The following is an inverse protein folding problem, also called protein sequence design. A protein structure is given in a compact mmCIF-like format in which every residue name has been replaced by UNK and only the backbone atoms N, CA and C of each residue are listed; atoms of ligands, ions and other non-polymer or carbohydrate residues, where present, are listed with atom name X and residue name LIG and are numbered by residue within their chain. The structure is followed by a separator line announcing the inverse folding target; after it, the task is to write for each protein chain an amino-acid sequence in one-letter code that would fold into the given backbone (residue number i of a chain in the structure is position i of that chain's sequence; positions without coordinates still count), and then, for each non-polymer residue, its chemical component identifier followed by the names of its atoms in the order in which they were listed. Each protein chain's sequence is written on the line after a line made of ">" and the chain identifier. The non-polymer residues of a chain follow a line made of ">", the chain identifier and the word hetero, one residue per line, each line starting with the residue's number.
data_IF_911530931792
#
_entry.id   IF_911530931792
#
_cell.length_a   1.000
_cell.length_b   1.000
_cell.length_c   1.000
_cell.angle_alpha   90.00
_cell.angle_beta   90.00
_cell.angle_gamma   90.00
#
_symmetry.space_group_name_H-M   'P 1'
#
loop_
_entity.id
_entity.type
_entity.pdbx_description
1 polymer ?
#
# COMPACT_ATOMS: atom_id res chain seq x y z
N UNK A 1 -30.89 -4.97 41.93
CA UNK A 1 -30.98 -5.37 40.87
C UNK A 1 -29.82 -4.27 39.74
N UNK A 2 -28.45 -4.85 39.68
CA UNK A 2 -27.88 -3.89 39.11
C UNK A 2 -28.10 -4.86 37.56
N UNK A 3 -28.09 -3.36 36.59
CA UNK A 3 -28.34 -3.87 35.10
C UNK A 3 -27.02 -3.88 34.77
N UNK A 4 -26.22 -4.85 33.79
CA UNK A 4 -25.39 -4.48 33.59
C UNK A 4 -25.67 -4.52 31.73
N UNK A 5 -24.85 -2.98 31.35
CA UNK A 5 -25.23 -2.87 29.94
C UNK A 5 -23.82 -3.70 29.06
N UNK A 6 -24.18 -4.25 27.92
CA UNK A 6 -23.18 -4.96 26.90
C UNK A 6 -22.23 -4.03 26.79
N UNK A 7 -20.98 -4.43 27.04
CA UNK A 7 -19.97 -3.50 26.29
C UNK A 7 -20.00 -3.33 25.00
N UNK A 8 -20.43 -2.86 24.28
CA UNK A 8 -20.49 -2.81 22.74
C UNK A 8 -18.80 -2.56 22.31
N UNK A 9 -17.88 -4.11 22.49
CA UNK A 9 -17.04 -3.91 21.09
C UNK A 9 -17.39 -4.17 19.97
N UNK A 10 -17.56 -2.95 19.72
CA UNK A 10 -17.22 -2.46 18.24
C UNK A 10 -16.36 -2.29 17.60
N UNK A 11 -15.11 -3.18 17.82
CA UNK A 11 -13.65 -3.36 17.22
C UNK A 11 -14.02 -3.78 15.53
N UNK A 12 -13.56 -2.72 14.58
CA UNK A 12 -13.19 -2.65 13.11
C UNK A 12 -13.22 -4.82 13.36
N UNK A 13 -13.72 -5.31 12.39
CA UNK A 13 -13.31 -6.49 11.91
C UNK A 13 -11.48 -7.15 11.46
N UNK A 14 -11.07 -7.78 12.45
CA UNK A 14 -9.91 -7.87 11.67
C UNK A 14 -9.84 -8.12 10.14
N UNK A 15 -8.93 -7.42 9.17
CA UNK A 15 -8.98 -7.48 8.17
C UNK A 15 -7.64 -8.41 7.54
N UNK A 16 -8.77 -9.14 6.47
CA UNK A 16 -7.80 -10.32 5.70
C UNK A 16 -7.03 -9.83 4.41
N UNK A 17 -5.87 -9.10 4.47
CA UNK A 17 -5.59 -8.31 3.08
C UNK A 17 -4.84 -9.04 2.57
N UNK A 18 -4.79 -10.59 2.97
CA UNK A 18 -4.26 -11.55 1.95
C UNK A 18 -5.42 -11.74 0.88
N UNK A 19 -6.88 -11.61 1.22
CA UNK A 19 -7.73 -12.18 0.66
C UNK A 19 -8.72 -11.04 -0.72
N UNK A 20 -7.14 -9.83 -0.58
CA UNK A 20 -7.41 -8.88 -1.85
C UNK A 20 -6.97 -9.21 -2.79
N UNK A 21 -8.04 -8.90 -4.02
CA UNK A 21 -7.67 -9.68 -5.66
C UNK A 21 -6.74 -8.98 -6.25
N UNK A 22 -5.29 -9.71 -6.67
CA UNK A 22 -4.49 -9.32 -7.10
C UNK A 22 -3.98 -10.08 -8.61
N UNK A 23 -2.94 -9.19 -9.67
CA UNK A 23 -2.18 -10.40 -10.79
C UNK A 23 -1.63 -11.30 -10.24
N UNK A 24 -1.26 -11.80 -11.36
CA UNK A 24 0.00 -12.79 -11.16
C UNK A 24 1.26 -11.70 -11.68
N UNK A 25 2.37 -11.66 -11.36
CA UNK A 25 3.55 -11.31 -11.69
C UNK A 25 3.50 -11.48 -13.27
N UNK A 26 3.76 -12.33 -14.06
CA UNK A 26 3.45 -12.75 -15.39
C UNK A 26 2.37 -12.17 -16.42
N UNK A 27 1.30 -10.95 -15.11
CA UNK A 27 0.17 -10.41 -15.92
C UNK A 27 0.98 -9.68 -16.40
N UNK A 28 1.43 -8.86 -15.12
CA UNK A 28 1.72 -7.27 -14.64
C UNK A 28 3.25 -7.53 -16.04
N UNK A 29 3.94 -8.18 -16.10
CA UNK A 29 5.14 -7.96 -16.94
C UNK A 29 4.84 -8.28 -18.51
N UNK A 30 3.64 -8.48 -18.93
CA UNK A 30 3.40 -8.61 -20.18
C UNK A 30 2.25 -7.38 -20.50
N UNK A 31 1.81 -6.73 -19.54
CA UNK A 31 0.77 -5.29 -19.80
C UNK A 31 1.60 -4.10 -19.36
N UNK A 32 2.10 -3.30 -20.60
CA UNK A 32 3.02 -1.98 -20.38
C UNK A 32 2.49 -0.79 -19.61
N UNK A 33 0.68 -1.33 -19.31
CA UNK A 33 -0.43 -0.02 -18.29
C UNK A 33 0.19 -0.43 -17.09
N UNK A 34 -0.11 -2.22 -16.74
CA UNK A 34 -0.06 -2.48 -15.54
C UNK A 34 1.49 -2.61 -15.27
N UNK A 35 2.43 -2.64 -15.76
CA UNK A 35 3.55 -2.27 -15.71
C UNK A 35 3.88 -0.55 -15.12
N UNK A 36 3.53 -0.05 -15.89
CA UNK A 36 3.35 1.38 -15.34
C UNK A 36 2.84 1.57 -14.17
N UNK A 37 2.08 0.97 -14.01
CA UNK A 37 1.42 1.03 -12.87
C UNK A 37 1.94 0.56 -11.34
N UNK A 38 2.81 -0.73 -11.57
CA UNK A 38 3.66 -1.12 -10.51
C UNK A 38 4.80 -0.07 -10.45
N UNK A 39 5.19 0.08 -11.24
CA UNK A 39 6.79 1.37 -11.51
C UNK A 39 6.53 2.59 -10.87
N UNK A 40 5.81 3.04 -11.01
CA UNK A 40 5.19 4.46 -10.83
C UNK A 40 5.16 4.27 -8.94
N UNK A 41 4.15 2.97 -8.21
CA UNK A 41 3.56 2.75 -7.08
C UNK A 41 5.25 2.65 -6.04
N UNK A 42 6.03 1.50 -7.01
CA UNK A 42 7.56 1.27 -6.67
C UNK A 42 8.57 2.54 -6.26
N UNK A 43 8.17 3.85 -7.02
CA UNK A 43 9.20 4.80 -7.30
C UNK A 43 8.77 5.47 -6.23
N UNK A 44 7.66 5.73 -5.64
CA UNK A 44 6.63 6.45 -4.83
C UNK A 44 7.65 5.88 -3.74
N UNK A 45 7.62 4.74 -3.70
CA UNK A 45 7.78 3.62 -1.88
C UNK A 45 9.13 3.83 -1.66
N UNK A 46 10.49 4.17 -2.90
CA UNK A 46 11.53 4.36 -2.91
C UNK A 46 12.01 5.65 -2.38
N UNK A 47 10.86 6.62 -3.36
CA UNK A 47 11.31 8.06 -2.33
C UNK A 47 10.92 8.30 -1.54
N UNK A 48 9.91 7.60 -0.65
CA UNK A 48 9.56 7.62 0.62
C UNK A 48 10.95 6.64 1.47
N UNK A 49 11.58 6.01 1.40
CA UNK A 49 12.18 5.29 1.96
C UNK A 49 14.00 5.71 1.72
N UNK A 50 13.96 6.42 0.85
CA UNK A 50 15.31 7.00 1.19
C UNK A 50 15.67 8.32 0.36
N UNK A 51 14.32 9.27 0.62
CA UNK A 51 14.25 10.54 0.36
C UNK A 51 14.97 11.32 1.69
N UNK A 52 14.77 11.15 2.89
CA UNK A 52 15.47 11.64 4.18
C UNK A 52 16.29 10.38 4.90
N UNK A 53 17.42 11.10 4.95
CA UNK A 53 17.99 9.65 6.37
C UNK A 53 17.32 9.77 7.76
N UNK A 54 17.12 11.00 8.13
CA UNK A 54 16.42 10.93 9.63
C UNK A 54 14.95 10.33 9.70
N UNK A 55 14.13 9.80 8.52
CA UNK A 55 12.85 9.52 8.51
C UNK A 55 13.12 7.99 7.85
N UNK A 56 13.15 7.17 8.87
CA UNK A 56 12.79 5.63 8.32
C UNK A 56 11.77 4.86 7.66
N UNK A 57 11.52 5.01 6.85
CA UNK A 57 10.25 4.15 6.01
C UNK A 57 10.75 3.13 5.72
N UNK A 58 10.38 1.85 5.84
CA UNK A 58 10.98 0.43 5.60
C UNK A 58 9.48 -0.36 4.72
N UNK A 59 9.79 -1.29 5.15
CA UNK A 59 9.27 -2.38 4.37
C UNK A 59 7.84 -2.45 4.81
N UNK A 60 7.59 -2.53 6.18
CA UNK A 60 6.52 -2.42 6.58
C UNK A 60 5.27 -1.24 6.46
N UNK A 61 6.33 -0.32 6.26
CA UNK A 61 5.46 1.25 6.55
C UNK A 61 4.90 1.05 5.17
N UNK A 62 5.80 0.84 3.79
CA UNK A 62 5.21 0.49 2.45
C UNK A 62 3.85 -0.04 2.38
N UNK A 63 4.10 -1.21 3.44
CA UNK A 63 2.82 -2.48 3.16
C UNK A 63 2.03 -1.85 3.63
N UNK A 64 2.05 -1.11 4.92
CA UNK A 64 0.79 -0.41 5.59
C UNK A 64 0.21 0.88 4.66
N UNK A 65 1.00 1.74 4.11
CA UNK A 65 0.55 2.77 2.84
C UNK A 65 -0.56 1.95 1.83
N UNK A 66 -0.46 0.98 1.37
CA UNK A 66 -1.06 -0.14 0.71
C UNK A 66 -2.01 -0.78 1.15
N UNK A 67 -2.38 -1.30 2.24
CA UNK A 67 -2.93 -1.18 3.16
C UNK A 67 -4.20 -0.25 3.41
N UNK A 68 -3.70 1.08 3.32
CA UNK A 68 -4.90 2.04 3.65
C UNK A 68 -5.58 2.22 2.34
N UNK A 69 -4.97 2.20 1.03
CA UNK A 69 -5.54 1.88 0.11
C UNK A 69 -6.58 0.79 -0.04
N UNK A 70 -5.97 -0.17 0.38
CA UNK A 70 -6.87 -1.64 0.34
C UNK A 70 -8.53 -0.82 0.97
N UNK A 71 -7.87 -0.29 2.34
CA UNK A 71 -9.39 -0.21 3.32
C UNK A 71 -10.13 1.04 2.44
N UNK A 72 -9.68 1.80 1.50
CA UNK A 72 -10.49 2.64 0.95
C UNK A 72 -10.84 2.25 -0.30
N UNK A 73 -10.40 1.71 -0.88
CA UNK A 73 -10.79 1.42 -2.52
C UNK A 73 -11.06 0.04 -2.78
N UNK A 74 -11.02 -1.00 -1.74
CA UNK A 74 -11.26 -2.21 -1.91
C UNK A 74 -12.31 -2.84 -0.69
N UNK A 75 -12.45 -2.37 0.37
CA UNK A 75 -13.02 -2.07 1.81
C UNK A 75 -14.35 -1.28 1.84
N UNK A 76 -14.35 -0.08 1.13
CA UNK A 76 -14.55 1.09 1.26
C UNK A 76 -14.89 1.73 2.26
N UNK A 77 -14.22 2.04 3.36
CA UNK A 77 -14.22 2.76 4.32
C UNK A 77 -13.98 4.58 3.78
N UNK A 78 -15.14 4.67 4.53
CA UNK A 78 -15.19 6.28 4.54
C UNK A 78 -14.31 6.87 5.04
N UNK A 79 -14.16 6.49 6.46
CA UNK A 79 -12.62 7.25 7.38
C UNK A 79 -12.12 6.14 7.53
N UNK A 80 -10.35 6.96 6.89
CA UNK A 80 -9.37 5.92 7.33
C UNK A 80 -8.53 6.63 8.50
N UNK A 81 -7.97 5.38 9.47
CA UNK A 81 -7.24 6.12 10.92
C UNK A 81 -6.11 5.88 10.50
N UNK A 82 -5.34 7.12 10.63
CA UNK A 82 -3.85 7.95 10.31
C UNK A 82 -3.11 8.13 11.33
N UNK A 83 -2.55 7.90 12.51
CA UNK A 83 -2.09 8.28 13.63
C UNK A 83 -0.75 8.82 13.08
N UNK A 84 -0.30 8.02 12.72
CA UNK A 84 1.09 8.10 12.37
C UNK A 84 1.12 9.51 10.99
N UNK A 85 2.36 10.48 10.98
CA UNK A 85 2.66 11.30 10.55
C UNK A 85 3.45 10.48 8.80
N UNK A 86 4.41 9.80 8.97
CA UNK A 86 4.66 9.09 7.60
C UNK A 86 4.06 8.53 7.11
N UNK A 87 3.01 7.32 7.78
CA UNK A 87 1.87 6.75 7.23
C UNK A 87 1.20 7.78 6.42
N UNK A 88 1.26 8.85 6.70
CA UNK A 88 0.26 10.49 6.18
C UNK A 88 0.49 10.70 5.09
N UNK A 89 1.92 11.19 5.02
CA UNK A 89 2.62 11.62 4.13
C UNK A 89 3.04 10.36 3.12
N UNK A 90 2.85 9.01 3.06
CA UNK A 90 3.02 8.24 2.19
C UNK A 90 1.80 7.71 1.23
N UNK A 91 0.60 7.64 2.29
CA UNK A 91 -0.79 8.05 1.72
C UNK A 91 -0.74 8.87 1.11
N UNK A 92 -1.04 10.15 1.02
CA UNK A 92 -1.26 11.65 0.69
C UNK A 92 -0.04 11.47 -0.56
N UNK A 93 1.37 11.26 -0.94
CA UNK A 93 1.61 11.63 -1.78
C UNK A 93 1.20 10.58 -2.91
N UNK A 94 1.09 9.39 -2.96
CA UNK A 94 1.00 8.09 -3.62
C UNK A 94 -0.68 8.93 -4.03
N UNK A 95 -1.29 9.38 -3.33
CA UNK A 95 -2.53 9.77 -3.94
C UNK A 95 -2.51 10.87 -4.84
N UNK A 96 -1.87 11.36 -4.60
CA UNK A 96 -1.69 12.73 -5.29
C UNK A 96 -0.92 12.29 -6.64
N UNK A 97 0.02 11.29 -6.86
CA UNK A 97 0.19 10.55 -8.06
C UNK A 97 -0.48 10.35 -9.00
N UNK A 98 -1.68 9.17 -7.71
CA UNK A 98 -2.60 8.47 -8.75
C UNK A 98 -3.50 9.29 -9.28
N UNK A 99 -3.71 10.36 -8.50
CA UNK A 99 -4.38 11.43 -9.70
C UNK A 99 -3.91 12.21 -10.55
N UNK A 100 -2.63 12.79 -10.27
CA UNK A 100 -2.05 12.97 -11.27
C UNK A 100 -1.68 12.23 -12.52
N UNK A 101 -0.77 10.86 -12.54
CA UNK A 101 -0.47 10.86 -13.42
C UNK A 101 -0.85 8.93 -13.98
N UNK A 102 -2.16 8.47 -13.00
CA UNK A 102 -3.04 7.72 -13.49
C UNK A 102 -4.43 8.36 -13.21
N UNK A 103 -4.99 9.62 -14.05
CA UNK A 103 -6.30 9.45 -13.76
C UNK A 103 -7.59 8.80 -14.18
N UNK A 104 -6.87 8.26 -15.53
CA UNK A 104 -8.01 7.13 -16.27
C UNK A 104 -7.97 5.74 -16.07
N UNK A 105 -7.20 5.30 -15.33
CA UNK A 105 -6.78 3.91 -14.61
C UNK A 105 -7.79 3.43 -13.54
N UNK A 106 -8.80 2.48 -14.20
CA UNK A 106 -9.45 1.89 -13.15
C UNK A 106 -9.11 1.42 -11.50
N UNK A 107 -9.82 2.06 -10.41
CA UNK A 107 -9.59 2.27 -9.13
C UNK A 107 -9.07 -0.07 -9.10
N UNK A 108 -9.94 -0.85 -9.62
CA UNK A 108 -9.87 -2.34 -9.43
C UNK A 108 -8.16 -2.57 -10.29
N UNK A 109 -7.77 -2.24 -10.89
CA UNK A 109 -6.47 -2.52 -11.74
C UNK A 109 -5.22 -2.02 -10.37
N UNK A 110 -5.45 -0.89 -10.12
CA UNK A 110 -4.56 -0.18 -9.24
C UNK A 110 -4.72 -0.82 -7.72
N UNK A 111 -5.86 -1.63 -7.45
CA UNK A 111 -5.98 -1.86 -6.28
C UNK A 111 -5.31 -3.69 -6.70
N UNK A 112 -5.39 -4.28 -7.72
CA UNK A 112 -4.94 -5.81 -7.69
C UNK A 112 -3.50 -5.73 -8.30
N UNK A 113 -2.49 -4.03 -8.70
CA UNK A 113 -1.59 -3.81 -8.73
C UNK A 113 -0.81 -3.91 -7.56
N UNK A 114 -1.33 -3.01 -6.47
CA UNK A 114 -0.90 -3.05 -5.00
C UNK A 114 -1.13 -3.86 -4.61
N UNK A 115 -2.30 -4.89 -4.48
CA UNK A 115 -2.18 -6.51 -3.28
C UNK A 115 -1.21 -7.16 -4.06
N UNK A 116 -0.43 -6.67 -5.63
CA UNK A 116 0.47 -7.74 -6.08
C UNK A 116 1.65 -7.39 -5.07
N UNK A 117 2.17 -5.46 -5.03
CA UNK A 117 3.34 -5.33 -4.28
C UNK A 117 3.21 -5.60 -2.81
N UNK A 118 2.02 -6.06 -2.45
CA UNK A 118 2.36 -6.34 -0.74
C UNK A 118 2.45 -7.37 -0.45
N UNK A 119 1.79 -8.68 -1.28
CA UNK A 119 2.41 -9.70 -1.43
C UNK A 119 3.86 -9.40 -1.50
N UNK A 120 4.30 -9.17 -2.51
CA UNK A 120 6.27 -9.25 -2.82
C UNK A 120 6.35 -8.45 -1.47
N UNK A 121 6.29 -7.30 -1.07
CA UNK A 121 7.24 -7.09 0.18
C UNK A 121 7.02 -7.93 1.37
N UNK A 122 5.35 -8.81 1.40
CA UNK A 122 5.13 -10.16 2.36
C UNK A 122 6.42 -10.82 2.30
N UNK A 123 6.86 -11.41 1.12
CA UNK A 123 7.44 -12.70 0.88
C UNK A 123 8.81 -11.73 0.82
N UNK A 124 9.42 -11.11 0.84
CA UNK A 124 11.01 -10.66 0.49
C UNK A 124 10.99 -9.89 2.36
N UNK A 125 10.52 -9.37 2.86
CA UNK A 125 10.90 -8.60 4.13
C UNK A 125 11.03 -9.17 5.49
N UNK A 126 12.15 -9.08 6.03
CA UNK A 126 12.12 -9.86 7.61
C UNK A 126 11.46 -8.92 8.89
N UNK A 127 11.25 -7.71 8.37
CA UNK A 127 11.26 -6.47 8.94
C UNK A 127 11.98 -5.16 8.48
N UNK A 128 12.40 -4.88 7.72
CA UNK A 128 13.53 -3.99 7.37
C UNK A 128 13.66 -3.66 6.11
N UNK A 129 14.29 -3.08 5.35
CA UNK A 129 13.61 -2.36 4.18
C UNK A 129 14.40 -3.20 3.09
N UNK A 130 14.72 -4.48 3.24
CA UNK A 130 15.05 -5.43 1.89
C UNK A 130 14.65 -5.28 0.38
N UNK A 131 13.00 -5.21 0.70
CA UNK A 131 12.00 -4.86 -0.51
C UNK A 131 12.95 -3.45 -1.28
N UNK A 132 12.31 -2.62 -0.85
CA UNK A 132 12.54 -1.21 -0.87
C UNK A 132 14.26 -1.03 -1.43
N UNK A 133 14.92 -1.74 -1.28
CA UNK A 133 16.78 -1.81 -1.34
C UNK A 133 16.22 -2.86 -2.85
N UNK A 134 15.82 -3.66 -2.95
CA UNK A 134 15.60 -4.50 -4.05
C UNK A 134 14.89 -3.54 -5.26
N UNK A 135 13.90 -3.19 -4.77
CA UNK A 135 13.45 -2.53 -5.77
C UNK A 135 14.09 -1.37 -6.52
N UNK A 136 14.83 -0.70 -5.09
CA UNK A 136 15.36 0.84 -5.75
C UNK A 136 16.75 0.47 -6.79
N UNK A 137 17.21 -0.89 -6.62
CA UNK A 137 18.53 -1.59 -7.19
C UNK A 137 18.16 -1.30 -8.66
N UNK A 138 16.81 -1.76 -8.97
CA UNK A 138 16.21 -2.34 -10.20
C UNK A 138 15.31 -1.13 -10.89
N UNK A 139 14.97 0.01 -10.21
CA UNK A 139 14.29 1.33 -10.09
C UNK A 139 15.48 2.50 -10.94
N UNK A 140 16.97 2.33 -10.13
CA UNK A 140 17.49 2.88 -10.73
C UNK A 140 18.18 3.54 -12.25
N UNK A 141 16.72 4.13 -13.00
CA UNK A 141 17.72 3.66 -14.59
C UNK A 141 17.04 6.09 -14.26
#
# INVERSE_FOLDING_TARGET
>A
MAKCAPADHTGKPVRNYRNVPHYEIQTISRSPELEFIASTIESVMCRLGFSDPEESFMDKDAARVLELFFDRYHFKDDVLEMDDPLLKKGYELLGEIIEEDMPDIPKEDLVRVMATTHRAIQRRTKGGDEYLRFINEYAGD
#
